data_IF_154432256225
#
_entry.id   IF_154432256225
#
_cell.length_a   1.000
_cell.length_b   1.000
_cell.length_c   1.000
_cell.angle_alpha   90.00
_cell.angle_beta   90.00
_cell.angle_gamma   90.00
#
_symmetry.space_group_name_H-M   'P 1'
#
loop_
_entity.id
_entity.type
_entity.pdbx_description
1 polymer ?
#
# COMPACT_ATOMS: atom_id res chain seq x y z
N UNK A 1 3.21 -8.85 -11.70
CA UNK A 1 2.09 -8.15 -11.06
C UNK A 1 1.59 -8.54 -9.92
N UNK A 2 0.77 -7.80 -9.43
CA UNK A 2 0.39 -7.21 -8.36
C UNK A 2 -1.10 -8.66 -8.04
N UNK A 3 -1.14 -9.08 -6.73
CA UNK A 3 -2.46 -10.01 -6.62
C UNK A 3 -3.73 -9.33 -7.23
N UNK A 4 -3.65 -7.93 -6.51
CA UNK A 4 -5.08 -7.61 -7.01
C UNK A 4 -4.85 -5.98 -7.42
N UNK A 5 -5.31 -4.92 -8.60
CA UNK A 5 -4.93 -3.50 -8.23
C UNK A 5 -6.46 -3.54 -8.29
N UNK A 6 -6.94 -2.45 -7.48
CA UNK A 6 -8.49 -1.63 -7.58
C UNK A 6 -8.13 -0.28 -7.73
N UNK A 7 -9.48 0.18 -8.92
CA UNK A 7 -9.17 1.87 -8.46
C UNK A 7 -10.70 2.00 -8.36
N UNK A 8 -10.98 2.62 -6.74
CA UNK A 8 -12.19 3.20 -6.72
C UNK A 8 -12.34 4.43 -6.16
N UNK A 9 -13.73 4.76 -6.57
CA UNK A 9 -14.16 6.15 -6.42
C UNK A 9 -13.95 7.19 -7.19
N UNK A 10 -13.21 7.19 -8.41
CA UNK A 10 -12.93 8.01 -9.33
C UNK A 10 -14.14 8.41 -10.45
N UNK A 11 -15.10 8.44 -9.90
CA UNK A 11 -16.42 9.27 -10.67
C UNK A 11 -16.39 10.70 -10.37
N UNK A 12 -15.99 11.07 -12.02
CA UNK A 12 -16.09 12.15 -12.92
C UNK A 12 -14.76 12.93 -12.15
N UNK A 13 -13.53 12.18 -12.24
CA UNK A 13 -12.21 12.66 -11.96
C UNK A 13 -11.44 11.34 -12.66
N UNK A 14 -11.03 11.47 -14.16
CA UNK A 14 -10.95 10.84 -14.99
C UNK A 14 -9.36 10.98 -15.03
N UNK A 15 -9.09 11.79 -14.99
CA UNK A 15 -7.54 12.42 -14.79
C UNK A 15 -6.51 11.98 -14.02
N UNK A 16 -7.20 11.61 -12.35
CA UNK A 16 -6.83 11.03 -11.22
C UNK A 16 -6.60 9.91 -11.52
N UNK A 17 -7.65 8.99 -12.28
CA UNK A 17 -7.61 7.57 -12.18
C UNK A 17 -6.16 7.14 -13.39
N UNK A 18 -6.21 7.99 -14.69
CA UNK A 18 -5.31 7.87 -15.33
C UNK A 18 -3.77 8.13 -14.98
N UNK A 19 -3.68 8.97 -13.42
CA UNK A 19 -2.12 9.19 -12.71
C UNK A 19 -2.03 8.06 -12.16
N UNK A 20 -3.10 7.56 -11.07
CA UNK A 20 -3.43 6.29 -10.59
C UNK A 20 -2.96 4.95 -11.75
N UNK A 21 -3.41 4.67 -12.36
CA UNK A 21 -2.75 4.14 -13.71
C UNK A 21 -1.17 3.88 -14.01
N UNK A 22 -0.71 5.18 -14.37
CA UNK A 22 0.56 6.00 -14.16
C UNK A 22 1.70 5.20 -13.22
N UNK A 23 0.94 5.74 -12.11
CA UNK A 23 1.80 5.18 -11.02
C UNK A 23 1.98 3.76 -10.19
N UNK A 24 0.73 2.68 -10.76
CA UNK A 24 0.96 1.73 -10.57
C UNK A 24 2.41 0.74 -11.06
N UNK A 25 2.45 0.76 -12.05
CA UNK A 25 4.17 0.48 -12.62
C UNK A 25 5.32 0.76 -11.83
N UNK A 26 5.51 1.98 -11.29
CA UNK A 26 6.27 2.59 -10.71
C UNK A 26 6.20 1.76 -9.19
N UNK A 27 5.13 1.85 -8.93
CA UNK A 27 5.06 0.89 -7.43
C UNK A 27 5.53 -0.65 -7.82
N UNK A 28 5.16 -1.03 -8.81
CA UNK A 28 5.72 -2.59 -9.28
C UNK A 28 7.24 -2.73 -9.00
N UNK A 29 8.09 -1.85 -9.84
CA UNK A 29 9.75 -1.03 -9.82
C UNK A 29 10.12 -1.43 -8.68
N UNK A 30 9.85 -0.96 -7.50
CA UNK A 30 9.78 -0.53 -6.53
C UNK A 30 9.41 -2.25 -5.53
N UNK A 31 8.44 -2.37 -5.57
CA UNK A 31 8.37 -4.00 -4.75
C UNK A 31 9.18 -4.99 -5.02
N UNK A 32 9.04 -5.45 -6.88
CA UNK A 32 10.05 -6.09 -7.11
C UNK A 32 9.54 -7.75 -6.67
N UNK A 33 10.25 -8.12 -6.08
CA UNK A 33 9.96 -9.68 -5.89
C UNK A 33 9.10 -9.93 -4.64
N UNK A 34 7.75 -9.31 -4.29
CA UNK A 34 6.58 -10.03 -3.89
C UNK A 34 5.61 -9.46 -4.39
N UNK A 35 5.58 -8.53 -5.49
CA UNK A 35 4.10 -7.94 -6.34
C UNK A 35 2.83 -8.87 -6.49
N UNK A 36 3.39 -10.52 -6.59
CA UNK A 36 1.98 -11.06 -7.02
C UNK A 36 1.46 -11.51 -5.39
N UNK A 37 2.14 -11.49 -4.15
CA UNK A 37 1.34 -11.36 -2.97
C UNK A 37 0.42 -10.26 -2.60
N UNK A 38 0.69 -9.02 -3.25
CA UNK A 38 0.37 -7.83 -2.49
C UNK A 38 -0.87 -7.19 -2.86
N UNK A 39 -2.33 -6.59 -2.68
CA UNK A 39 -3.26 -5.95 -2.85
C UNK A 39 -2.97 -4.94 -3.04
N UNK A 40 -3.49 -3.99 -4.05
CA UNK A 40 -3.33 -2.52 -4.14
C UNK A 40 -4.81 -1.91 -4.55
N UNK A 41 -5.00 -0.71 -3.91
CA UNK A 41 -6.36 -0.16 -3.86
C UNK A 41 -5.55 1.31 -4.18
N UNK A 42 -6.24 2.17 -5.30
CA UNK A 42 -5.89 3.65 -5.64
C UNK A 42 -7.54 4.04 -5.41
N UNK A 43 -7.34 5.25 -4.38
CA UNK A 43 -8.22 6.11 -4.73
C UNK A 43 -8.69 7.73 -4.62
N UNK A 44 -9.31 8.43 -5.13
CA UNK A 44 -9.01 9.99 -4.55
C UNK A 44 -9.07 9.86 -3.26
N UNK A 45 -8.64 11.02 -2.33
CA UNK A 45 -8.83 11.58 -1.10
C UNK A 45 -10.37 12.43 -1.52
N UNK A 46 -11.06 12.06 -0.05
CA UNK A 46 -12.39 12.63 -0.25
C UNK A 46 -12.43 14.13 -0.06
N UNK A 47 -12.96 14.79 -0.36
CA UNK A 47 -13.24 16.30 -0.32
C UNK A 47 -12.10 17.23 -0.12
N UNK A 48 -11.19 16.13 -0.76
CA UNK A 48 -9.58 17.36 -1.34
C UNK A 48 -9.47 17.86 -2.64
N UNK A 49 -9.32 19.45 -2.53
CA UNK A 49 -9.33 20.57 -3.24
C UNK A 49 -8.30 20.25 -4.28
N UNK A 50 -6.98 19.60 -3.66
CA UNK A 50 -5.58 19.24 -4.09
C UNK A 50 -5.57 18.20 -4.97
N UNK A 51 -6.79 17.76 -5.31
CA UNK A 51 -6.99 16.58 -5.75
C UNK A 51 -5.54 15.34 -6.09
N UNK A 52 -5.63 15.35 -4.41
CA UNK A 52 -4.46 14.24 -4.07
C UNK A 52 -5.28 12.27 -4.18
N UNK A 53 -4.34 11.76 -4.62
CA UNK A 53 -4.21 9.74 -4.95
C UNK A 53 -4.16 9.63 -3.58
N UNK A 54 -4.99 8.57 -2.73
CA UNK A 54 -4.41 7.91 -1.96
C UNK A 54 -3.79 6.25 -2.54
N UNK A 55 -3.08 5.92 -1.65
CA UNK A 55 -2.24 4.63 -1.93
C UNK A 55 -2.60 3.52 -0.99
N UNK A 56 -3.69 2.41 -1.02
CA UNK A 56 -3.75 1.18 0.11
C UNK A 56 -2.82 0.06 -0.63
N UNK A 57 -2.05 -0.41 0.31
CA UNK A 57 -1.36 -1.85 0.17
C UNK A 57 -1.82 -2.67 1.19
N UNK A 58 -1.81 -3.56 0.95
CA UNK A 58 -2.37 -4.58 1.47
C UNK A 58 -1.72 -6.19 0.97
N UNK A 59 -1.14 -7.17 2.45
CA UNK A 59 -0.78 -8.54 2.27
C UNK A 59 -1.03 -9.17 3.17
N UNK A 60 -1.33 -10.26 3.36
CA UNK A 60 -1.37 -11.64 4.20
C UNK A 60 0.06 -12.30 4.25
N UNK A 61 0.42 -12.62 5.18
CA UNK A 61 1.80 -13.37 5.31
C UNK A 61 1.31 -14.48 6.68
N UNK A 62 1.35 -15.93 6.71
CA UNK A 62 1.16 -16.67 7.41
C UNK A 62 0.10 -16.35 8.10
N UNK A 63 -1.20 -16.07 7.17
CA UNK A 63 -2.19 -15.78 8.26
C UNK A 63 -2.31 -14.24 8.90
N UNK A 64 -1.34 -14.10 8.57
CA UNK A 64 -1.37 -12.59 9.41
C UNK A 64 -1.79 -11.70 8.42
N UNK A 65 -2.79 -10.33 8.66
CA UNK A 65 -2.96 -9.16 7.55
C UNK A 65 -2.26 -8.27 7.65
N UNK A 66 -1.73 -7.97 7.37
CA UNK A 66 -1.32 -6.45 7.59
C UNK A 66 -1.81 -5.29 6.28
N UNK A 67 -1.61 -3.72 6.58
CA UNK A 67 -2.11 -2.83 5.54
C UNK A 67 -1.36 -1.58 5.79
N UNK A 68 -0.96 -1.09 4.83
CA UNK A 68 -0.19 0.39 4.59
C UNK A 68 -0.84 1.63 3.93
N UNK A 69 -1.36 3.24 4.44
CA UNK A 69 -1.64 4.25 3.68
C UNK A 69 -1.24 5.02 3.48
N UNK A 70 -0.51 5.31 1.91
CA UNK A 70 0.02 6.50 1.80
C UNK A 70 -0.72 7.49 0.62
N UNK A 71 -0.23 8.98 0.86
CA UNK A 71 -1.02 10.01 -0.16
C UNK A 71 0.22 10.72 -1.07
N UNK A 72 -0.47 10.82 -2.57
CA UNK A 72 -0.03 11.40 -3.20
C UNK A 72 -0.16 12.50 -3.39
N UNK A 73 0.00 14.00 -2.98
CA UNK A 73 -0.50 15.23 -3.12
C UNK A 73 0.56 15.63 -4.67
N UNK A 74 -0.57 16.25 -5.72
CA UNK A 74 0.64 17.08 -7.02
C UNK A 74 1.12 17.39 -6.51
N UNK A 75 2.31 18.16 -5.90
CA UNK A 75 3.76 18.54 -5.60
C UNK A 75 4.72 16.90 -5.48
N UNK A 76 3.70 15.73 -5.09
CA UNK A 76 4.38 14.56 -4.93
C UNK A 76 4.85 14.05 -6.82
N UNK A 77 4.13 14.19 -7.36
CA UNK A 77 4.05 14.11 -8.73
C UNK A 77 4.85 14.36 -9.59
N UNK A 78 5.71 15.91 -9.43
CA UNK A 78 6.28 16.61 -10.52
C UNK A 78 7.58 16.26 -10.85
N UNK A 79 8.20 15.23 -9.75
CA UNK A 79 9.29 14.49 -9.97
C UNK A 79 9.17 13.24 -9.76
N UNK A 80 9.86 12.73 -10.35
CA UNK A 80 9.66 10.69 -10.57
C UNK A 80 10.65 10.42 -9.11
N UNK A 81 11.59 11.27 -8.50
CA UNK A 81 12.33 10.56 -7.40
C UNK A 81 11.43 10.41 -6.11
N UNK A 82 10.48 11.77 -6.48
CA UNK A 82 9.75 11.97 -5.19
C UNK A 82 8.30 10.53 -5.29
N UNK A 83 7.98 10.28 -6.13
CA UNK A 83 6.82 9.05 -6.47
C UNK A 83 7.60 8.07 -6.32
N UNK A 84 8.56 7.55 -6.42
CA UNK A 84 9.23 6.40 -6.02
C UNK A 84 9.84 6.47 -4.64
N UNK A 85 10.01 7.41 -4.04
CA UNK A 85 9.82 7.51 -2.24
C UNK A 85 9.58 7.20 -1.89
N UNK A 86 7.95 7.56 -1.99
CA UNK A 86 6.36 7.62 -1.92
C UNK A 86 6.44 6.28 -1.78
N UNK A 87 6.33 5.82 -2.89
CA UNK A 87 6.02 4.46 -3.06
C UNK A 87 6.59 3.48 -1.74
N UNK A 88 8.25 3.90 -2.01
CA UNK A 88 8.82 3.33 -1.15
C UNK A 88 8.34 3.11 0.00
N UNK A 89 8.08 4.44 0.69
CA UNK A 89 7.72 4.62 1.91
C UNK A 89 6.54 3.91 2.50
N UNK A 90 5.56 3.79 1.70
CA UNK A 90 4.26 2.78 1.55
C UNK A 90 4.28 1.38 1.83
N UNK A 91 5.84 1.36 0.96
CA UNK A 91 5.71 -0.52 1.32
C UNK A 91 6.53 -1.02 2.29
N UNK A 92 7.63 0.28 2.99
CA UNK A 92 8.22 0.12 4.39
C UNK A 92 7.67 0.38 5.32
N UNK A 93 6.48 0.67 5.14
CA UNK A 93 5.30 0.87 6.13
C UNK A 93 4.21 -0.58 6.80
N UNK A 94 4.11 -0.79 5.31
CA UNK A 94 3.52 -2.15 5.42
C UNK A 94 4.28 -3.63 5.65
N UNK A 95 5.45 -3.42 5.42
CA UNK A 95 6.72 -4.39 5.93
C UNK A 95 6.82 -4.73 7.36
N UNK A 96 6.71 -3.10 7.93
CA UNK A 96 6.92 -2.70 9.35
C UNK A 96 5.43 -3.35 9.66
N UNK A 97 4.17 -2.85 9.70
CA UNK A 97 3.57 -3.25 10.19
C UNK A 97 3.10 -4.58 10.28
N UNK A 98 3.33 -5.33 9.15
CA UNK A 98 3.41 -7.11 9.24
C UNK A 98 4.37 -7.56 9.96
N UNK A 99 5.76 -7.18 9.84
CA UNK A 99 6.99 -7.52 10.97
C UNK A 99 6.18 -7.54 12.83
N UNK A 100 5.61 -6.17 12.83
CA UNK A 100 4.93 -5.98 13.93
C UNK A 100 3.91 -7.40 14.61
N UNK A 101 2.89 -7.46 13.78
CA UNK A 101 2.14 -8.18 13.51
C UNK A 101 2.51 -10.04 14.12
N UNK A 102 3.39 -10.45 13.41
CA UNK A 102 3.95 -11.66 13.52
C UNK A 102 4.63 -11.56 14.55
N UNK A 103 5.61 -10.73 14.93
CA UNK A 103 6.29 -10.68 16.20
C UNK A 103 4.84 -10.86 17.65
N UNK A 104 4.48 -9.96 17.45
CA UNK A 104 2.71 -10.40 18.98
C UNK A 104 2.43 -11.39 18.83
N UNK A 105 2.21 -12.23 17.44
CA UNK A 105 1.67 -13.94 17.34
C UNK A 105 2.10 -14.89 17.44
N UNK A 106 3.77 -14.38 17.59
CA UNK A 106 4.64 -15.48 18.15
C UNK A 106 4.68 -15.04 19.27
N UNK A 107 4.86 -14.13 19.89
CA UNK A 107 4.95 -13.68 21.36
C UNK A 107 3.51 -14.49 22.53
N UNK A 108 2.63 -13.88 21.82
CA UNK A 108 1.50 -14.78 22.04
C UNK A 108 1.22 -16.24 21.97
N UNK A 109 1.74 -16.88 21.00
CA UNK A 109 1.81 -18.53 21.01
C UNK A 109 2.66 -18.90 21.80
N UNK A 110 3.79 -18.25 22.26
CA UNK A 110 4.66 -19.01 23.40
C UNK A 110 4.52 -18.33 24.91
N UNK A 111 3.40 -17.61 25.16
CA UNK A 111 2.69 -16.87 26.68
C UNK A 111 1.32 -17.49 26.86
N UNK A 112 1.16 -18.38 25.69
CA UNK A 112 -0.07 -19.29 26.12
C UNK A 112 0.62 -20.54 27.42
N UNK A 113 -0.01 -20.40 28.63
CA UNK A 113 0.69 -21.47 29.29
C UNK A 113 0.28 -23.07 29.02
N UNK A 114 1.09 -23.80 28.62
CA UNK A 114 0.67 -25.35 28.03
C UNK A 114 -0.46 -25.45 29.73
N UNK A 115 -1.74 -25.87 29.24
CA UNK A 115 -2.88 -26.60 29.98
C UNK A 115 -2.36 -27.94 30.30
N UNK A 116 -1.54 -28.67 31.08
CA UNK A 116 -0.85 -29.59 31.46
C UNK A 116 -2.23 -30.40 32.77
#
# INVERSE_FOLDING_TARGET
MFKSVKYVGFDGRPELEATAKQLTPVLANEIRQRQQDVEVAWTPLPSDPDQSLSLTLARTVNGVEGAALGTFAPSDLVEAWLVRSRCRAVWSDLLEDLSQRLGARVHEALSEPLEV
#
